data_IF_787443373470
#
_entry.id   IF_787443373470
#
_cell.length_a   1.000
_cell.length_b   1.000
_cell.length_c   1.000
_cell.angle_alpha   90.00
_cell.angle_beta   90.00
_cell.angle_gamma   90.00
#
_symmetry.space_group_name_H-M   'P 1'
#
loop_
_entity.id
_entity.type
_entity.pdbx_description
1 polymer ?
#
# COMPACT_ATOMS: atom_id res chain seq x y z
N UNK A 1 -10.30 4.93 -19.83
CA UNK A 1 -9.53 5.78 -18.97
C UNK A 1 -7.84 5.83 -20.23
N UNK A 2 -7.50 6.97 -20.45
CA UNK A 2 -6.62 6.97 -21.39
C UNK A 2 -5.04 7.63 -20.19
N UNK A 3 -4.37 7.06 -21.63
CA UNK A 3 -3.07 7.88 -20.81
C UNK A 3 -2.15 8.68 -21.36
N UNK A 4 -2.25 10.14 -21.38
CA UNK A 4 -1.93 10.75 -23.12
C UNK A 4 -0.68 11.60 -22.31
N UNK A 5 0.72 11.75 -23.09
CA UNK A 5 1.56 12.24 -22.87
C UNK A 5 1.64 13.79 -23.12
N UNK A 6 2.27 14.36 -22.25
CA UNK A 6 2.09 16.34 -22.52
C UNK A 6 2.98 17.07 -22.17
N UNK A 7 3.99 16.78 -23.33
CA UNK A 7 5.11 17.20 -23.35
C UNK A 7 6.31 16.40 -22.52
N UNK A 8 7.49 17.32 -22.50
CA UNK A 8 8.82 16.60 -21.35
C UNK A 8 8.69 15.60 -20.27
N UNK A 9 8.32 14.62 -19.88
CA UNK A 9 7.92 13.90 -18.49
C UNK A 9 7.14 14.01 -17.87
N UNK A 10 5.93 15.03 -18.76
CA UNK A 10 4.88 15.38 -18.37
C UNK A 10 3.61 14.09 -18.36
N UNK A 11 2.21 13.73 -18.13
CA UNK A 11 1.24 12.73 -18.17
C UNK A 11 -0.04 13.65 -17.77
N UNK A 12 -0.86 13.60 -18.84
CA UNK A 12 -2.06 13.57 -18.17
C UNK A 12 -3.05 12.41 -18.48
N UNK A 13 -4.42 12.23 -17.49
CA UNK A 13 -4.77 10.92 -17.88
C UNK A 13 -6.82 11.68 -17.92
N UNK A 14 -7.21 11.16 -19.56
CA UNK A 14 -8.37 11.58 -20.03
C UNK A 14 -9.27 10.34 -19.15
N UNK A 15 -10.34 10.80 -19.23
CA UNK A 15 -11.70 10.51 -19.30
C UNK A 15 -12.23 9.72 -20.58
N UNK A 16 -12.15 9.03 -20.71
CA UNK A 16 -12.99 8.46 -21.89
C UNK A 16 -14.20 7.69 -21.96
N UNK A 17 -14.49 7.01 -21.02
CA UNK A 17 -15.85 6.17 -21.36
C UNK A 17 -16.36 5.63 -19.76
N UNK A 18 -17.36 6.05 -19.62
CA UNK A 18 -18.06 6.09 -18.02
C UNK A 18 -18.63 4.71 -18.22
N UNK A 19 -19.32 4.23 -19.36
CA UNK A 19 -20.43 3.04 -19.61
C UNK A 19 -19.56 1.93 -19.11
N UNK A 20 -18.30 1.54 -18.96
CA UNK A 20 -17.29 0.87 -18.61
C UNK A 20 -17.53 0.32 -17.01
N UNK A 21 -17.50 1.48 -16.02
CA UNK A 21 -17.52 1.18 -14.33
C UNK A 21 -18.16 0.77 -14.14
N UNK A 22 -18.11 -0.01 -13.24
CA UNK A 22 -19.07 -1.20 -12.35
C UNK A 22 -19.12 -0.49 -11.43
N UNK A 23 -20.59 -0.62 -10.68
CA UNK A 23 -20.39 -0.58 -9.14
C UNK A 23 -19.94 -0.58 -8.28
N UNK A 24 -19.91 0.20 -7.36
CA UNK A 24 -19.23 -0.04 -5.85
C UNK A 24 -17.95 0.78 -5.88
N UNK A 25 -16.43 0.54 -5.57
CA UNK A 25 -15.33 1.14 -5.41
C UNK A 25 -14.57 1.59 -6.99
N UNK A 26 -15.20 0.90 -8.16
CA UNK A 26 -15.14 1.70 -9.56
C UNK A 26 -15.24 2.93 -9.82
N UNK A 27 -16.71 2.62 -9.26
CA UNK A 27 -17.35 4.08 -9.75
C UNK A 27 -16.95 5.22 -8.47
N UNK A 28 -16.44 5.20 -7.29
CA UNK A 28 -16.22 5.88 -6.79
C UNK A 28 -14.59 6.70 -7.14
N UNK A 29 -13.83 5.62 -7.56
CA UNK A 29 -12.85 6.09 -7.90
C UNK A 29 -12.88 7.08 -9.36
N UNK A 30 -13.87 6.67 -10.42
CA UNK A 30 -14.12 7.38 -11.41
C UNK A 30 -14.72 9.18 -10.92
N UNK A 31 -15.75 8.97 -10.13
CA UNK A 31 -16.15 9.97 -9.15
C UNK A 31 -14.59 10.90 -8.37
N UNK A 32 -14.10 10.00 -8.12
CA UNK A 32 -12.79 10.81 -7.75
C UNK A 32 -11.69 11.54 -8.49
N UNK A 33 -11.98 10.98 -9.71
CA UNK A 33 -10.78 11.17 -10.90
C UNK A 33 -12.11 12.44 -11.70
N UNK A 34 -13.14 12.49 -11.88
CA UNK A 34 -14.22 13.21 -12.20
C UNK A 34 -14.60 14.39 -11.60
N UNK A 35 -14.23 15.00 -10.58
CA UNK A 35 -14.55 16.13 -9.82
C UNK A 35 -13.02 16.82 -10.00
N UNK A 36 -11.90 16.15 -10.69
CA UNK A 36 -10.77 16.60 -10.43
C UNK A 36 -10.22 17.22 -11.70
N UNK A 37 -11.03 16.44 -12.83
CA UNK A 37 -10.92 17.02 -14.08
C UNK A 37 -11.49 18.52 -14.25
N UNK A 38 -10.38 18.59 -15.74
CA UNK A 38 -10.31 19.92 -16.05
C UNK A 38 -12.03 20.11 -17.67
N UNK A 39 -12.44 20.53 -17.81
CA UNK A 39 -13.33 20.90 -18.82
C UNK A 39 -13.48 19.77 -20.32
N UNK A 40 -12.41 19.73 -19.88
CA UNK A 40 -12.18 18.53 -20.96
C UNK A 40 -11.36 17.23 -21.34
N UNK A 41 -12.22 17.13 -19.75
CA UNK A 41 -12.30 15.75 -19.32
C UNK A 41 -10.70 14.96 -18.87
N UNK A 42 -9.29 16.32 -18.69
CA UNK A 42 -8.38 15.92 -18.52
C UNK A 42 -7.29 16.27 -17.38
N UNK A 43 -6.86 15.07 -16.40
CA UNK A 43 -6.73 15.24 -15.45
C UNK A 43 -4.93 15.11 -15.32
N UNK A 44 -4.41 15.88 -14.83
CA UNK A 44 -3.13 16.75 -14.79
C UNK A 44 -2.12 16.06 -13.56
N UNK A 45 -0.95 16.17 -13.47
CA UNK A 45 -0.06 15.80 -12.22
C UNK A 45 -0.52 16.12 -10.75
N UNK A 46 -0.89 18.01 -10.99
CA UNK A 46 -1.00 18.49 -9.73
C UNK A 46 -2.49 18.25 -9.59
N UNK A 47 -3.46 17.91 -10.13
CA UNK A 47 -4.69 17.67 -9.59
C UNK A 47 -4.64 15.77 -9.24
N UNK A 48 -3.76 15.52 -9.29
CA UNK A 48 -3.91 13.25 -9.01
C UNK A 48 -3.86 13.79 -7.23
N UNK A 49 -2.88 14.53 -7.20
CA UNK A 49 -2.32 15.01 -5.51
C UNK A 49 -4.06 15.08 -4.75
N UNK A 50 -4.90 16.00 -4.83
CA UNK A 50 -5.59 16.29 -4.65
C UNK A 50 -6.88 14.62 -4.66
N UNK A 51 -6.78 13.85 -5.84
CA UNK A 51 -7.88 12.57 -5.96
C UNK A 51 -6.74 11.53 -4.46
N UNK A 52 -5.84 12.02 -4.21
CA UNK A 52 -5.07 11.20 -3.00
C UNK A 52 -5.87 11.23 -1.60
N UNK A 53 -6.80 12.21 -1.55
CA UNK A 53 -7.19 12.62 -0.35
C UNK A 53 -8.85 11.73 -0.32
N UNK A 54 -9.59 11.34 -1.58
CA UNK A 54 -10.11 10.75 -1.31
C UNK A 54 -9.94 9.14 -1.23
N UNK A 55 -8.88 8.94 -1.39
CA UNK A 55 -8.38 7.30 -1.26
C UNK A 55 -8.75 6.89 -0.06
N UNK A 56 -8.89 6.97 1.20
CA UNK A 56 -9.31 6.84 1.97
C UNK A 56 -10.49 5.86 1.95
N UNK A 57 -11.31 6.65 1.66
CA UNK A 57 -12.97 6.13 1.43
C UNK A 57 -12.95 5.11 0.22
N UNK A 58 -12.14 4.90 -0.89
CA UNK A 58 -11.98 3.77 -1.91
C UNK A 58 -11.38 2.71 -1.36
N UNK A 59 -10.43 2.96 -0.18
CA UNK A 59 -9.34 1.52 0.16
C UNK A 59 -10.87 1.25 0.86
N UNK A 60 -11.49 1.80 2.06
CA UNK A 60 -12.47 1.18 2.72
C UNK A 60 -13.75 0.55 2.13
N UNK A 61 -13.52 0.83 1.00
CA UNK A 61 -15.10 0.40 0.02
C UNK A 61 -14.49 -1.15 -0.65
N UNK A 62 -12.88 -1.07 -1.29
CA UNK A 62 -12.40 -1.87 -1.69
C UNK A 62 -11.97 -3.01 -0.37
N UNK A 63 -11.93 -2.71 0.75
CA UNK A 63 -11.57 -3.71 1.62
C UNK A 63 -12.95 -4.17 1.95
N UNK A 64 -14.20 -3.52 2.22
CA UNK A 64 -15.57 -4.36 2.62
C UNK A 64 -15.95 -4.89 1.88
N UNK A 65 -15.81 -5.03 0.17
CA UNK A 65 -15.73 -5.69 -0.94
C UNK A 65 -14.93 -7.25 -0.55
N UNK A 66 -13.40 -7.20 -0.46
CA UNK A 66 -12.25 -8.34 -0.31
C UNK A 66 -13.30 -8.75 1.18
N UNK A 67 -13.60 -8.40 2.09
CA UNK A 67 -14.35 -9.06 3.49
C UNK A 67 -15.57 -9.81 3.24
N UNK A 68 -16.19 -8.99 2.46
CA UNK A 68 -17.73 -9.46 1.62
C UNK A 68 -17.38 -10.91 0.90
N UNK A 69 -16.22 -11.25 -0.14
CA UNK A 69 -16.03 -12.03 -0.68
C UNK A 69 -14.95 -13.08 0.00
N UNK A 70 -15.15 -13.03 1.44
CA UNK A 70 -14.61 -14.00 2.22
C UNK A 70 -12.98 -13.92 2.09
N UNK A 71 -12.21 -13.35 1.19
CA UNK A 71 -10.63 -13.27 0.81
C UNK A 71 -10.01 -12.18 2.00
N UNK A 72 -10.75 -11.28 2.74
CA UNK A 72 -10.10 -10.42 3.94
C UNK A 72 -10.91 -10.99 5.33
N UNK A 73 -10.27 -11.12 6.56
CA UNK A 73 -10.76 -11.57 7.43
C UNK A 73 -11.51 -10.16 8.25
N UNK A 74 -12.52 -10.12 8.81
CA UNK A 74 -13.46 -9.23 9.37
C UNK A 74 -12.54 -8.64 10.68
N UNK A 75 -11.92 -9.65 11.42
CA UNK A 75 -11.29 -9.46 12.89
C UNK A 75 -9.83 -9.19 12.93
N UNK A 76 -9.01 -9.11 11.43
CA UNK A 76 -7.68 -9.14 11.79
C UNK A 76 -7.83 -7.64 12.68
N UNK A 77 -8.27 -6.68 13.10
CA UNK A 77 -7.54 -5.36 13.72
C UNK A 77 -7.73 -5.88 15.12
N UNK A 78 -9.07 -6.36 15.52
CA UNK A 78 -8.60 -7.10 17.01
C UNK A 78 -7.92 -8.01 17.77
N UNK A 79 -7.06 -8.89 16.58
CA UNK A 79 -6.08 -9.47 16.82
C UNK A 79 -4.80 -9.05 16.91
N UNK A 80 -4.52 -7.74 15.95
CA UNK A 80 -3.36 -7.22 16.12
C UNK A 80 -3.40 -5.96 17.57
N UNK A 81 -4.53 -5.51 18.11
CA UNK A 81 -4.44 -4.52 18.91
C UNK A 81 -3.69 -4.76 20.13
N UNK A 82 -4.26 -5.86 21.10
CA UNK A 82 -3.18 -6.52 22.06
C UNK A 82 -1.87 -6.19 21.50
N UNK A 83 -1.26 -6.68 21.00
CA UNK A 83 0.02 -6.50 20.40
C UNK A 83 0.89 -5.34 20.26
N UNK A 84 -0.42 -4.71 19.67
CA UNK A 84 -0.23 -2.93 19.26
C UNK A 84 0.00 -2.44 20.91
N UNK A 85 -0.92 -2.55 20.86
CA UNK A 85 -0.85 -2.12 22.54
C UNK A 85 0.01 -2.12 23.92
N UNK A 86 0.23 -3.56 24.07
CA UNK A 86 1.47 -4.23 24.53
C UNK A 86 2.72 -3.60 24.34
N UNK A 87 2.80 -3.91 22.86
CA UNK A 87 4.29 -3.24 21.74
C UNK A 87 4.23 -2.18 22.15
N UNK A 88 3.43 -0.64 22.16
CA UNK A 88 3.69 0.44 22.28
C UNK A 88 4.19 0.90 23.72
N UNK A 89 2.87 0.23 24.85
CA UNK A 89 3.21 0.06 26.51
C UNK A 89 4.99 -0.01 26.97
N UNK A 90 5.30 -1.07 26.32
CA UNK A 90 6.65 -1.27 26.59
C UNK A 90 7.58 -0.79 26.20
N UNK A 91 7.39 -0.24 24.66
CA UNK A 91 8.56 0.77 24.15
C UNK A 91 8.65 1.74 24.85
N UNK A 92 7.71 2.61 25.05
CA UNK A 92 6.81 3.37 25.60
C UNK A 92 8.25 3.69 27.31
N UNK A 93 7.69 2.63 28.10
CA UNK A 93 8.34 2.30 29.42
C UNK A 93 9.51 2.37 28.93
N UNK A 94 10.61 1.91 27.99
CA UNK A 94 12.08 1.62 27.72
C UNK A 94 12.38 3.00 27.58
N UNK A 95 11.87 4.03 26.73
CA UNK A 95 12.06 5.11 26.83
C UNK A 95 12.33 5.89 28.00
N UNK A 96 11.10 5.97 28.76
CA UNK A 96 11.28 6.50 30.08
C UNK A 96 12.53 6.02 30.87
N UNK A 97 12.54 4.68 31.09
CA UNK A 97 13.87 3.67 31.39
C UNK A 97 15.02 4.54 31.33
N UNK A 98 15.46 4.69 29.87
CA UNK A 98 16.65 5.61 28.93
C UNK A 98 16.66 6.50 29.55
N UNK A 99 16.05 7.55 29.52
CA UNK A 99 16.29 9.00 29.90
C UNK A 99 16.57 8.64 31.31
N UNK A 100 16.17 8.40 32.48
CA UNK A 100 16.06 8.25 33.43
C UNK A 100 17.33 7.72 33.79
N UNK A 101 18.34 6.36 33.34
CA UNK A 101 19.18 6.10 33.60
C UNK A 101 20.12 7.13 33.06
N UNK A 102 20.10 8.27 32.16
CA UNK A 102 20.83 8.76 31.77
C UNK A 102 20.92 10.28 32.61
N UNK A 103 19.72 10.67 33.68
CA UNK A 103 19.15 11.33 34.23
C UNK A 103 19.78 11.20 35.40
N UNK A 104 19.92 9.86 35.85
CA UNK A 104 20.43 8.72 36.94
C UNK A 104 22.01 8.83 37.11
N UNK A 105 22.77 8.94 36.06
CA UNK A 105 23.64 8.78 35.43
C UNK A 105 24.05 7.36 36.27
N UNK A 106 23.10 6.32 35.94
CA UNK A 106 23.24 4.95 36.74
C UNK A 106 22.62 4.11 35.80
N UNK A 107 23.46 2.85 34.78
CA UNK A 107 22.98 2.14 33.92
C UNK A 107 22.52 1.12 34.31
N UNK A 108 22.26 0.84 36.35
CA UNK A 108 21.72 -0.26 36.77
C UNK A 108 20.29 -0.17 35.93
N UNK A 109 19.68 0.73 35.75
CA UNK A 109 18.00 1.27 35.48
C UNK A 109 17.70 0.05 33.89
N UNK A 110 18.80 0.21 33.03
CA UNK A 110 18.99 -0.31 31.70
C UNK A 110 18.88 -1.64 32.11
N UNK A 111 19.25 -2.55 33.21
CA UNK A 111 19.55 -3.81 33.29
C UNK A 111 18.11 -4.35 33.62
N UNK A 112 16.89 -3.91 34.06
CA UNK A 112 15.69 -4.23 33.87
C UNK A 112 14.52 -4.00 32.28
N UNK A 113 14.91 -2.83 31.99
CA UNK A 113 14.11 -1.92 31.24
C UNK A 113 14.77 -2.53 29.31
N UNK A 114 15.64 -2.91 29.50
CA UNK A 114 16.00 -3.34 27.79
C UNK A 114 15.44 -4.60 27.11
N UNK A 115 15.31 -5.65 28.00
CA UNK A 115 14.73 -6.37 28.25
C UNK A 115 13.56 -6.62 27.50
N UNK A 116 12.31 -5.56 28.16
CA UNK A 116 11.31 -5.10 27.94
C UNK A 116 10.94 -4.42 26.82
N UNK A 117 12.20 -3.69 26.67
CA UNK A 117 12.07 -2.89 25.09
C UNK A 117 12.09 -4.13 23.74
N UNK A 118 12.98 -4.71 24.21
CA UNK A 118 12.80 -6.15 22.98
C UNK A 118 12.32 -6.60 23.07
N UNK A 119 11.42 -7.44 23.96
CA UNK A 119 9.91 -7.68 23.77
C UNK A 119 8.98 -6.67 23.05
N UNK A 120 8.73 -5.65 23.98
CA UNK A 120 8.07 -4.82 22.95
C UNK A 120 8.01 -4.62 21.60
N UNK A 121 9.03 -4.38 21.23
CA UNK A 121 9.80 -4.36 19.46
C UNK A 121 9.40 -5.82 18.74
N UNK A 122 9.07 -7.01 19.29
CA UNK A 122 9.18 -8.62 19.12
C UNK A 122 7.26 -8.31 18.72
N UNK A 123 6.53 -7.96 19.57
CA UNK A 123 5.49 -7.41 19.53
C UNK A 123 5.10 -6.69 18.77
N UNK A 124 5.08 -5.86 18.23
CA UNK A 124 4.83 -4.95 17.29
C UNK A 124 5.47 -5.35 15.84
N UNK A 125 6.69 -5.92 16.33
CA UNK A 125 6.69 -6.63 14.70
C UNK A 125 6.17 -8.29 14.62
N UNK A 126 5.31 -8.98 15.48
CA UNK A 126 4.38 -9.53 15.14
C UNK A 126 3.33 -9.30 14.81
N UNK A 127 2.60 -8.32 15.39
CA UNK A 127 1.54 -7.27 14.79
C UNK A 127 1.89 -7.08 13.76
N UNK A 128 2.77 -7.03 13.01
CA UNK A 128 2.93 -6.47 11.51
C UNK A 128 2.78 -7.47 10.79
N UNK A 129 3.14 -8.81 10.88
CA UNK A 129 3.35 -10.24 9.98
C UNK A 129 1.98 -11.07 10.14
N UNK A 130 0.80 -10.55 11.12
CA UNK A 130 -0.27 -11.03 10.82
C UNK A 130 -1.07 -10.55 9.71
N UNK A 131 -1.38 -12.12 9.03
CA UNK A 131 -2.04 -11.72 7.81
C UNK A 131 -3.50 -11.32 7.85
N UNK A 132 -3.98 -10.29 6.72
CA UNK A 132 -4.82 -9.44 6.45
C UNK A 132 -5.93 -10.29 5.82
N UNK A 133 -5.14 -11.43 5.20
CA UNK A 133 -6.03 -12.95 3.92
C UNK A 133 -6.22 -13.72 4.82
N UNK A 134 -7.39 -14.53 4.29
CA UNK A 134 -7.83 -15.78 4.47
C UNK A 134 -7.00 -16.82 3.70
N UNK A 135 -7.08 -17.90 4.15
CA UNK A 135 -6.92 -19.28 3.12
C UNK A 135 -6.76 -19.11 1.64
N UNK A 136 -8.39 -19.21 1.74
CA UNK A 136 -9.01 -18.54 0.25
C UNK A 136 -8.31 -17.28 0.01
N UNK A 137 -8.69 -16.25 0.44
CA UNK A 137 -8.05 -14.81 0.04
C UNK A 137 -6.52 -15.01 -0.29
N UNK A 138 -5.46 -15.70 0.75
CA UNK A 138 -4.35 -16.17 -0.40
C UNK A 138 -3.96 -17.15 -1.10
N UNK A 139 -5.02 -18.39 -1.78
CA UNK A 139 -4.84 -18.46 -2.71
C UNK A 139 -5.29 -17.46 -4.16
N UNK A 140 -6.26 -16.84 -4.08
CA UNK A 140 -6.46 -15.66 -5.03
C UNK A 140 -5.78 -14.81 -5.36
N UNK A 141 -4.61 -15.14 -4.41
CA UNK A 141 -4.04 -13.30 -4.44
C UNK A 141 -2.80 -14.03 -4.89
N UNK A 142 -2.20 -15.52 -4.80
CA UNK A 142 -1.25 -15.96 -5.27
C UNK A 142 -0.85 -16.09 -7.03
N UNK A 143 -1.44 -16.12 -7.87
CA UNK A 143 -1.31 -15.63 -9.04
C UNK A 143 -0.86 -14.30 -9.44
N UNK A 144 -1.50 -13.43 -8.68
CA UNK A 144 -1.00 -12.05 -8.57
C UNK A 144 0.50 -11.72 -8.00
N UNK A 145 0.93 -12.51 -7.05
CA UNK A 145 1.95 -12.01 -6.32
C UNK A 145 3.17 -12.81 -6.99
N UNK A 146 2.55 -13.86 -7.87
CA UNK A 146 3.21 -14.71 -9.30
C UNK A 146 3.75 -13.71 -10.72
N UNK A 147 2.76 -12.76 -10.70
CA UNK A 147 2.56 -11.91 -11.82
C UNK A 147 4.15 -10.75 -11.37
N UNK A 148 3.70 -10.15 -10.25
CA UNK A 148 3.91 -9.39 -9.73
C UNK A 148 6.01 -9.45 -9.53
N UNK A 149 5.87 -10.92 -9.13
CA UNK A 149 7.14 -11.16 -9.14
C UNK A 149 7.92 -11.46 -10.86
N UNK A 150 7.08 -12.01 -12.02
CA UNK A 150 7.31 -12.08 -13.19
C UNK A 150 7.67 -10.49 -13.98
N UNK A 151 6.70 -9.58 -13.42
CA UNK A 151 7.35 -8.09 -13.62
C UNK A 151 8.46 -7.37 -13.37
N UNK A 152 8.86 -7.54 -11.91
CA UNK A 152 10.09 -7.09 -11.62
C UNK A 152 11.20 -7.87 -12.27
N UNK A 153 11.27 -9.24 -12.41
CA UNK A 153 12.25 -9.49 -13.83
C UNK A 153 12.43 -9.42 -15.19
N UNK A 154 11.03 -9.78 -15.48
CA UNK A 154 10.94 -8.89 -16.50
C UNK A 154 11.50 -7.80 -17.27
N UNK A 155 10.99 -6.46 -16.25
CA UNK A 155 11.29 -5.11 -16.28
C UNK A 155 13.12 -5.29 -16.26
N UNK A 156 13.57 -5.53 -15.51
CA UNK A 156 15.25 -5.62 -15.51
C UNK A 156 15.89 -6.46 -16.77
N UNK A 157 15.68 -7.15 -17.15
CA UNK A 157 16.12 -7.60 -18.79
C UNK A 157 15.18 -7.75 -19.84
N UNK A 158 16.07 -6.23 -20.56
CA UNK A 158 16.01 -5.77 -21.70
C UNK A 158 15.61 -7.49 -22.67
N UNK A 159 16.03 -8.48 -22.78
CA UNK A 159 15.79 -9.30 -23.72
C UNK A 159 14.54 -10.42 -24.08
N UNK A 160 13.29 -9.83 -22.53
CA UNK A 160 12.11 -10.97 -22.48
C UNK A 160 11.16 -9.78 -23.33
N UNK A 161 10.72 -10.45 -24.52
CA UNK A 161 9.49 -9.71 -24.63
C UNK A 161 8.33 -9.76 -24.08
N UNK A 162 8.05 -8.73 -23.93
CA UNK A 162 6.88 -8.08 -22.94
C UNK A 162 6.08 -7.17 -23.81
N UNK A 163 4.71 -6.90 -23.67
CA UNK A 163 3.59 -5.98 -24.26
C UNK A 163 4.57 -4.88 -23.25
N UNK A 164 4.43 -3.68 -23.30
CA UNK A 164 4.73 -2.67 -22.37
C UNK A 164 3.11 -1.70 -22.56
N UNK A 165 2.83 -1.89 -23.12
CA UNK A 165 1.39 -1.34 -22.87
C UNK A 165 0.34 -1.65 -22.10
N UNK A 166 0.25 -3.03 -22.60
CA UNK A 166 -0.12 -4.03 -21.28
C UNK A 166 0.38 -3.95 -19.77
N UNK A 167 1.56 -4.31 -19.87
CA UNK A 167 2.30 -4.74 -18.70
C UNK A 167 2.79 -3.73 -17.36
N UNK A 168 3.23 -2.29 -17.99
CA UNK A 168 3.32 -1.18 -17.72
C UNK A 168 2.58 -0.72 -16.77
N UNK A 169 1.40 -0.77 -16.67
CA UNK A 169 -0.24 -0.54 -15.91
C UNK A 169 -0.13 -0.86 -14.71
N UNK A 170 0.23 -2.36 -14.75
CA UNK A 170 0.00 -3.58 -13.92
C UNK A 170 1.19 -3.36 -12.98
N UNK A 171 2.45 -2.77 -13.38
CA UNK A 171 3.60 -3.01 -12.92
C UNK A 171 3.42 -1.81 -11.83
N UNK A 172 2.88 -0.50 -12.38
CA UNK A 172 2.72 0.55 -11.29
C UNK A 172 1.43 -0.29 -10.47
N UNK A 173 0.60 -0.26 -11.02
CA UNK A 173 -0.67 -1.09 -9.75
C UNK A 173 0.17 -2.25 -8.76
N UNK A 174 1.01 -3.01 -8.89
CA UNK A 174 1.42 -3.63 -8.11
C UNK A 174 2.92 -3.15 -7.92
N UNK A 175 3.23 -2.07 -7.61
CA UNK A 175 4.64 -1.34 -6.86
C UNK A 175 5.78 -2.26 -7.61
N UNK A 176 6.29 -2.44 -8.67
CA UNK A 176 7.56 -3.06 -9.83
C UNK A 176 7.76 -2.05 -10.21
N UNK A 177 7.32 -1.28 -10.80
CA UNK A 177 7.13 -0.05 -11.85
C UNK A 177 8.92 0.56 -11.80
N UNK A 178 9.53 0.73 -11.08
CA UNK A 178 10.82 0.85 -10.70
C UNK A 178 12.24 0.26 -11.74
N UNK A 179 11.39 -1.60 -11.66
CA UNK A 179 12.00 -2.31 -12.61
C UNK A 179 12.31 -2.27 -14.03
N UNK A 180 11.12 -1.34 -14.26
CA UNK A 180 11.01 -0.66 -16.08
C UNK A 180 11.89 0.35 -16.49
N UNK A 181 12.49 1.25 -15.42
CA UNK A 181 12.85 2.40 -15.85
C UNK A 181 14.29 2.31 -17.13
N UNK A 182 14.84 1.41 -17.17
CA UNK A 182 15.70 0.90 -18.29
C UNK A 182 15.23 0.83 -19.22
N UNK A 183 13.97 0.43 -19.36
CA UNK A 183 12.89 0.15 -20.71
C UNK A 183 12.43 0.93 -20.76
N UNK A 184 12.62 2.13 -20.70
CA UNK A 184 11.18 3.72 -20.53
C UNK A 184 12.48 4.48 -20.89
N UNK A 185 13.92 4.39 -20.78
CA UNK A 185 14.82 5.16 -21.19
C UNK A 185 14.82 5.29 -22.52
#
# INVERSE_FOLDING_TARGET
>A
LAIEPVGKKKIQIRLVDESVIQPGYERMIWDALASQADPAGAIGTKQLGKVRKSWGGIRKAIRAELIARGWFASDTSAQRQPFWITGTILYTLTLIAVVLAIVAESPWVLIGFVPLGMIGTLALVLSAIIPNTTLEGDKVAAPWRGYQRYLRLAGKNPQVDIDLDTAVPYALALSAGQSFSKRLE
#
